data_IF_957740657527
#
_entry.id   IF_957740657527
#
_cell.length_a   1.000
_cell.length_b   1.000
_cell.length_c   1.000
_cell.angle_alpha   90.00
_cell.angle_beta   90.00
_cell.angle_gamma   90.00
#
_symmetry.space_group_name_H-M   'P 1'
#
loop_
_entity.id
_entity.type
_entity.pdbx_description
1 polymer ?
#
# COMPACT_ATOMS: atom_id res chain seq x y z
N UNK A 1 -0.74 -39.77 8.85
CA UNK A 1 -1.99 -38.99 9.54
C UNK A 1 -1.63 -37.32 9.55
N UNK A 2 -1.72 -36.40 8.05
CA UNK A 2 -1.86 -35.13 8.24
C UNK A 2 -2.81 -34.64 8.77
N UNK A 3 -2.08 -33.74 9.88
CA UNK A 3 -3.13 -32.91 10.90
C UNK A 3 -3.85 -32.06 10.02
N UNK A 4 -5.14 -31.59 10.06
CA UNK A 4 -5.59 -30.00 9.08
C UNK A 4 -4.71 -29.39 9.73
N UNK A 5 -3.93 -28.62 8.30
CA UNK A 5 -3.68 -27.10 9.55
C UNK A 5 -4.52 -26.16 9.25
N UNK A 6 -5.07 -25.69 10.03
CA UNK A 6 -6.45 -25.18 10.53
C UNK A 6 -5.48 -23.17 10.09
N UNK A 7 -6.19 -22.72 9.18
CA UNK A 7 -5.81 -21.70 8.84
C UNK A 7 -5.80 -20.51 9.54
N UNK A 8 -5.44 -20.77 10.73
CA UNK A 8 -5.38 -19.94 11.65
C UNK A 8 -4.14 -18.60 11.64
N UNK A 9 -3.63 -19.06 10.87
CA UNK A 9 -2.75 -17.89 9.83
C UNK A 9 -3.44 -16.62 9.40
N UNK A 10 -4.37 -17.48 8.52
CA UNK A 10 -5.35 -16.24 7.42
C UNK A 10 -6.08 -15.07 8.84
N UNK A 11 -6.76 -15.59 9.53
CA UNK A 11 -7.25 -15.45 10.83
C UNK A 11 -6.46 -14.24 11.30
N UNK A 12 -5.41 -14.66 11.99
CA UNK A 12 -4.64 -13.66 13.22
C UNK A 12 -4.26 -12.62 12.18
N UNK A 13 -3.68 -12.84 10.67
CA UNK A 13 -3.49 -11.97 10.19
C UNK A 13 -4.54 -10.47 9.92
N UNK A 14 -5.46 -10.85 10.01
CA UNK A 14 -6.77 -10.21 9.41
C UNK A 14 -7.39 -9.65 10.63
N UNK A 15 -7.12 -10.26 12.08
CA UNK A 15 -7.28 -9.27 13.24
C UNK A 15 -6.46 -8.54 12.83
N UNK A 16 -5.07 -8.72 13.33
CA UNK A 16 -4.49 -7.76 13.66
C UNK A 16 -4.30 -6.88 12.46
N UNK A 17 -5.06 -6.90 11.43
CA UNK A 17 -4.63 -6.02 10.50
C UNK A 17 -5.90 -4.83 10.72
N UNK A 18 -6.76 -5.28 11.02
CA UNK A 18 -8.14 -4.24 11.94
C UNK A 18 -7.91 -4.04 12.34
N UNK A 19 -7.23 -4.65 13.47
CA UNK A 19 -7.03 -3.84 14.90
C UNK A 19 -5.91 -2.86 14.59
N UNK A 20 -4.73 -2.84 13.81
CA UNK A 20 -3.64 -2.48 14.02
C UNK A 20 -4.41 -1.04 12.94
N UNK A 21 -5.21 -1.30 11.87
CA UNK A 21 -5.57 0.02 11.54
C UNK A 21 -6.80 0.63 12.03
N UNK A 22 -7.65 -0.07 13.00
CA UNK A 22 -8.84 0.78 14.14
C UNK A 22 -7.82 1.82 15.02
N UNK A 23 -6.97 0.78 15.60
CA UNK A 23 -5.51 1.50 16.47
C UNK A 23 -4.93 2.81 15.84
N UNK A 24 -4.42 3.03 14.24
CA UNK A 24 -3.54 3.71 14.20
C UNK A 24 -4.73 4.79 13.48
N UNK A 25 -6.05 4.63 13.37
CA UNK A 25 -7.17 5.51 12.29
C UNK A 25 -7.94 6.32 14.02
N UNK A 26 -7.82 5.71 15.06
CA UNK A 26 -7.86 6.28 16.23
C UNK A 26 -6.82 7.06 16.68
N UNK A 27 -5.53 6.74 17.10
CA UNK A 27 -4.90 7.83 17.13
C UNK A 27 -5.01 8.94 16.33
N UNK A 28 -4.88 9.09 15.17
CA UNK A 28 -4.46 9.56 13.71
C UNK A 28 -5.76 11.12 14.49
N UNK A 29 -7.23 10.22 14.66
CA UNK A 29 -8.46 11.25 15.10
C UNK A 29 -7.96 11.90 16.01
N UNK A 30 -7.85 10.90 17.16
CA UNK A 30 -7.50 11.37 18.59
C UNK A 30 -6.42 12.71 18.36
N UNK A 31 -5.22 12.40 17.39
CA UNK A 31 -4.48 13.94 17.63
C UNK A 31 -4.66 15.23 16.72
N UNK A 32 -5.90 14.76 16.04
CA UNK A 32 -6.57 16.63 15.32
C UNK A 32 -7.13 15.51 14.00
N UNK A 33 -8.35 16.09 14.59
CA UNK A 33 -9.92 15.89 13.53
C UNK A 33 -9.40 16.78 11.97
N UNK A 34 -8.62 17.40 11.68
CA UNK A 34 -8.61 17.93 10.18
C UNK A 34 -7.97 17.72 9.07
N UNK A 35 -8.78 18.51 8.14
CA UNK A 35 -8.75 17.59 6.94
C UNK A 35 -7.24 17.17 6.52
N UNK A 36 -6.45 18.10 6.55
CA UNK A 36 -5.51 17.46 6.29
C UNK A 36 -4.31 16.13 6.58
N UNK A 37 -5.24 16.08 8.20
CA UNK A 37 -4.49 14.45 8.48
C UNK A 37 -5.26 13.91 8.47
N UNK A 38 -6.68 13.93 8.41
CA UNK A 38 -7.55 12.61 8.10
C UNK A 38 -7.48 12.30 6.25
N UNK A 39 -6.96 13.41 5.26
CA UNK A 39 -7.53 13.08 4.59
C UNK A 39 -6.95 11.63 3.52
N UNK A 40 -5.52 11.29 3.43
CA UNK A 40 -4.98 10.13 3.05
C UNK A 40 -5.48 8.74 4.19
N UNK A 41 -5.45 8.91 5.51
CA UNK A 41 -6.05 8.30 6.50
C UNK A 41 -6.99 7.60 6.60
N UNK A 42 -7.78 8.58 6.42
CA UNK A 42 -9.70 7.59 6.83
C UNK A 42 -9.86 7.13 5.40
N UNK A 43 -9.61 7.62 4.15
CA UNK A 43 -9.99 6.61 3.27
C UNK A 43 -9.46 5.31 3.02
N UNK A 44 -8.07 5.45 2.85
CA UNK A 44 -7.28 3.86 3.24
C UNK A 44 -8.13 3.02 4.24
N UNK A 45 -7.85 3.79 5.53
CA UNK A 45 -8.44 3.17 6.56
C UNK A 45 -9.73 2.07 6.37
N UNK A 46 -10.50 2.73 5.91
CA UNK A 46 -12.09 3.01 5.71
C UNK A 46 -11.99 1.50 4.15
N UNK A 47 -11.27 1.79 3.31
CA UNK A 47 -11.00 0.56 2.24
C UNK A 47 -10.05 -0.79 3.32
N UNK A 48 -8.85 -0.89 3.66
CA UNK A 48 -8.92 -2.00 4.41
C UNK A 48 -9.68 -2.50 5.25
N UNK A 49 -10.82 -1.54 6.09
CA UNK A 49 -11.73 -2.28 6.58
C UNK A 49 -12.68 -2.50 5.91
N UNK A 50 -13.50 -2.33 5.01
CA UNK A 50 -14.67 -2.85 3.80
C UNK A 50 -13.68 -4.03 3.17
N UNK A 51 -12.56 -4.49 3.06
CA UNK A 51 -11.32 -5.21 2.12
C UNK A 51 -11.89 -6.41 3.08
N UNK A 52 -11.00 -6.32 4.76
CA UNK A 52 -10.98 -7.37 5.79
C UNK A 52 -12.44 -7.86 6.14
N UNK A 53 -13.40 -6.72 5.86
CA UNK A 53 -14.91 -7.05 6.35
C UNK A 53 -15.94 -8.04 5.22
N UNK A 54 -15.41 -8.22 3.91
CA UNK A 54 -15.90 -8.28 2.39
C UNK A 54 -14.82 -10.33 3.00
N UNK A 55 -13.90 -9.78 3.02
CA UNK A 55 -12.68 -11.34 3.13
C UNK A 55 -13.52 -12.11 4.05
N UNK A 56 -13.84 -11.61 5.23
CA UNK A 56 -14.39 -12.00 6.64
C UNK A 56 -16.01 -12.96 6.27
N UNK A 57 -16.72 -11.73 5.62
CA UNK A 57 -18.17 -12.43 5.77
C UNK A 57 -18.16 -13.65 4.27
N UNK A 58 -17.15 -13.60 3.24
CA UNK A 58 -16.97 -14.34 2.03
C UNK A 58 -16.46 -15.59 2.71
N UNK A 59 -15.39 -15.46 3.25
CA UNK A 59 -14.62 -17.11 4.30
C UNK A 59 -15.75 -17.04 5.04
N UNK A 60 -16.37 -16.61 5.96
CA UNK A 60 -17.69 -17.40 6.69
C UNK A 60 -18.75 -17.93 5.72
N UNK A 61 -19.58 -17.08 4.72
CA UNK A 61 -20.69 -17.79 3.97
C UNK A 61 -20.10 -18.73 3.27
N UNK A 62 -19.04 -18.69 2.57
CA UNK A 62 -18.11 -19.94 1.73
C UNK A 62 -17.79 -21.55 2.40
N UNK A 63 -18.11 -20.74 4.14
CA UNK A 63 -17.51 -22.07 4.79
C UNK A 63 -15.59 -22.06 4.68
N UNK A 64 -15.36 -21.59 3.54
CA UNK A 64 -13.94 -21.18 3.46
C UNK A 64 -12.46 -20.86 4.67
N UNK A 65 -13.16 -20.28 5.92
CA UNK A 65 -12.40 -19.96 6.93
C UNK A 65 -11.20 -20.51 7.27
N UNK A 66 -11.26 -21.64 6.58
CA UNK A 66 -10.10 -22.32 6.89
C UNK A 66 -10.27 -23.54 5.63
N UNK A 67 -10.15 -22.85 4.40
CA UNK A 67 -9.69 -23.59 3.09
C UNK A 67 -8.01 -23.18 2.77
N UNK A 68 -7.49 -24.50 2.25
CA UNK A 68 -5.78 -23.71 1.84
C UNK A 68 -5.69 -23.13 0.85
N UNK A 69 -5.33 -21.57 1.48
CA UNK A 69 -5.15 -20.70 0.27
C UNK A 69 -3.78 -21.64 -0.08
N UNK A 70 -3.93 -21.99 -1.62
CA UNK A 70 -2.74 -22.13 -2.08
C UNK A 70 -1.21 -21.12 -1.79
N UNK A 71 -0.28 -21.90 -1.13
CA UNK A 71 0.54 -20.42 -1.04
C UNK A 71 1.63 -20.72 -2.09
N UNK A 72 0.56 -19.15 -2.98
CA UNK A 72 1.55 -18.07 -3.54
C UNK A 72 2.57 -17.88 -3.10
N UNK A 73 4.25 -18.55 -3.70
CA UNK A 73 5.22 -18.73 -3.47
C UNK A 73 5.85 -17.55 -3.04
N UNK A 74 6.05 -17.57 -1.47
CA UNK A 74 6.27 -15.81 -0.59
C UNK A 74 7.27 -15.38 -2.07
N UNK A 75 8.57 -16.24 -2.73
CA UNK A 75 9.33 -16.00 -3.53
C UNK A 75 8.85 -14.90 -4.65
N UNK A 76 7.66 -15.49 -4.87
CA UNK A 76 6.69 -14.06 -6.30
C UNK A 76 6.84 -12.75 -5.28
N UNK A 77 6.42 -12.79 -4.06
CA UNK A 77 5.34 -11.67 -3.20
C UNK A 77 6.64 -10.68 -3.03
N UNK A 78 7.62 -11.32 -2.19
CA UNK A 78 8.67 -10.90 -1.44
C UNK A 78 9.37 -9.71 -2.28
N UNK A 79 9.88 -9.80 -3.51
CA UNK A 79 10.40 -9.17 -4.34
C UNK A 79 9.63 -7.42 -4.59
N UNK A 80 8.24 -8.04 -4.39
CA UNK A 80 7.15 -6.36 -4.25
C UNK A 80 7.46 -5.50 -2.81
N UNK A 81 7.12 -6.62 -2.18
CA UNK A 81 7.68 -6.30 -0.60
C UNK A 81 8.78 -5.29 -0.27
N UNK A 82 9.73 -6.02 -0.51
CA UNK A 82 11.33 -5.39 -0.80
C UNK A 82 11.33 -4.15 -1.38
N UNK A 83 10.51 -4.08 -2.57
CA UNK A 83 10.63 -2.46 -3.26
C UNK A 83 9.84 -1.99 -3.15
N UNK A 84 8.69 -1.98 -2.14
CA UNK A 84 7.96 -1.02 -1.48
C UNK A 84 8.54 -0.48 -0.53
N UNK A 85 9.14 -1.47 0.48
CA UNK A 85 9.90 -1.00 1.52
C UNK A 85 10.89 -0.25 1.59
N UNK A 86 11.88 -0.76 0.33
CA UNK A 86 13.00 0.46 -0.56
C UNK A 86 12.68 1.63 -1.28
N UNK A 87 11.28 1.73 -1.31
CA UNK A 87 10.78 2.86 -1.57
C UNK A 87 10.44 3.79 -0.42
N UNK A 88 10.21 3.58 0.46
CA UNK A 88 9.05 4.16 1.54
C UNK A 88 10.76 4.46 2.73
N UNK A 89 11.46 4.14 2.56
CA UNK A 89 12.80 4.01 3.34
C UNK A 89 13.58 5.26 2.71
N UNK A 90 13.61 5.09 0.97
CA UNK A 90 14.09 6.31 -0.07
C UNK A 90 13.18 7.47 0.13
N UNK A 91 12.20 8.05 0.31
CA UNK A 91 11.70 8.87 0.59
C UNK A 91 12.25 9.84 1.25
N UNK A 92 13.08 10.33 2.20
CA UNK A 92 13.44 10.59 3.02
C UNK A 92 14.69 11.95 2.22
N UNK A 93 15.56 10.46 1.58
CA UNK A 93 16.54 11.45 0.59
C UNK A 93 15.92 11.50 -1.01
N UNK A 94 15.59 10.72 -1.60
CA UNK A 94 15.35 11.57 -3.06
C UNK A 94 14.07 11.95 -2.80
N UNK A 95 13.12 12.20 -2.27
CA UNK A 95 11.91 12.88 -2.46
C UNK A 95 10.74 11.83 -3.05
N UNK A 96 9.57 12.70 -2.73
CA UNK A 96 8.05 11.52 -3.15
C UNK A 96 7.77 11.88 -4.48
N UNK A 97 8.55 12.62 -5.40
CA UNK A 97 8.37 12.63 -7.08
C UNK A 97 9.64 11.62 -7.45
N UNK A 98 10.87 11.52 -7.28
CA UNK A 98 11.44 10.96 -7.92
C UNK A 98 11.86 9.53 -7.43
N UNK A 99 11.12 9.38 -6.26
CA UNK A 99 11.30 8.25 -5.47
C UNK A 99 9.68 7.20 -6.39
N UNK A 100 8.96 8.01 -6.58
CA UNK A 100 7.65 7.57 -6.77
C UNK A 100 7.94 7.28 -8.34
N UNK A 101 8.81 7.81 -9.39
CA UNK A 101 8.88 7.50 -10.73
C UNK A 101 9.81 6.25 -10.86
N UNK A 102 10.71 6.08 -9.94
CA UNK A 102 11.79 5.00 -9.73
C UNK A 102 11.06 3.58 -9.09
N UNK A 103 10.23 4.10 -8.32
CA UNK A 103 9.68 2.87 -7.92
C UNK A 103 8.37 2.08 -9.02
N UNK A 104 7.89 2.98 -9.67
CA UNK A 104 6.94 2.57 -10.78
C UNK A 104 7.38 1.98 -11.57
N UNK A 105 8.45 2.38 -12.60
CA UNK A 105 9.87 2.24 -13.59
C UNK A 105 10.24 0.81 -13.25
N UNK A 106 10.75 0.45 -11.68
CA UNK A 106 11.09 -0.70 -11.29
C UNK A 106 10.59 -1.97 -11.02
N UNK A 107 9.20 -1.75 -10.66
CA UNK A 107 7.84 -2.11 -10.54
C UNK A 107 7.61 -2.36 -12.00
N UNK A 108 7.24 -1.97 -12.83
CA UNK A 108 6.81 -2.05 -14.71
C UNK A 108 7.60 -3.11 -14.68
N UNK A 109 8.99 -2.87 -14.88
CA UNK A 109 10.24 -3.99 -15.01
C UNK A 109 10.07 -5.14 -14.03
N UNK A 110 9.61 -5.57 -13.65
CA UNK A 110 9.44 -6.81 -12.39
C UNK A 110 8.46 -7.45 -13.17
N UNK A 111 7.44 -6.83 -13.45
CA UNK A 111 6.50 -7.14 -14.38
C UNK A 111 6.43 -7.54 -15.75
N UNK A 112 7.91 -7.43 -16.12
CA UNK A 112 8.19 -7.86 -17.63
C UNK A 112 7.53 -6.93 -18.92
N UNK A 113 7.41 -5.97 -18.28
CA UNK A 113 7.37 -4.92 -19.58
C UNK A 113 8.54 -4.44 -20.08
N UNK A 114 8.36 -4.50 -21.54
CA UNK A 114 9.89 -4.76 -22.40
C UNK A 114 9.89 -3.56 -22.96
N UNK A 115 8.52 -2.59 -23.47
CA UNK A 115 8.48 -1.58 -24.02
C UNK A 115 9.29 -0.44 -22.84
N UNK A 116 10.38 0.08 -23.32
CA UNK A 116 11.38 1.12 -22.40
C UNK A 116 10.22 2.45 -22.33
N UNK A 117 9.77 2.87 -24.08
CA UNK A 117 8.87 4.08 -24.03
C UNK A 117 7.96 4.27 -23.16
N UNK A 118 7.23 3.07 -23.12
CA UNK A 118 5.98 2.50 -22.11
C UNK A 118 6.52 3.11 -20.45
N UNK A 119 7.47 2.30 -20.47
CA UNK A 119 8.06 1.85 -18.66
C UNK A 119 8.61 3.58 -18.39
N UNK A 120 8.53 4.52 -19.21
CA UNK A 120 9.61 6.05 -18.86
C UNK A 120 8.47 6.67 -19.15
N UNK A 121 7.72 6.82 -20.34
CA UNK A 121 6.38 7.57 -20.31
C UNK A 121 5.36 7.55 -18.78
N UNK A 122 5.09 6.36 -18.73
CA UNK A 122 4.02 6.12 -17.47
C UNK A 122 4.89 6.57 -15.98
N UNK A 123 5.72 5.92 -16.14
CA UNK A 123 6.63 5.96 -14.50
C UNK A 123 6.74 7.81 -14.47
N UNK A 124 6.92 8.88 -15.44
CA UNK A 124 7.27 9.88 -15.14
C UNK A 124 5.98 10.59 -14.99
N UNK A 125 5.17 9.93 -15.69
CA UNK A 125 3.57 10.88 -16.34
C UNK A 125 2.84 10.50 -14.76
N UNK A 126 3.13 9.35 -14.82
CA UNK A 126 2.28 8.82 -13.49
C UNK A 126 3.01 9.67 -11.60
N UNK A 127 3.77 9.63 -11.67
CA UNK A 127 4.80 10.30 -10.94
C UNK A 127 4.35 11.69 -10.48
N UNK A 128 4.84 12.52 -11.40
CA UNK A 128 4.28 13.50 -11.67
C UNK A 128 3.10 13.85 -11.72
N UNK A 129 1.99 13.28 -11.64
CA UNK A 129 0.74 13.94 -11.84
C UNK A 129 0.21 13.17 -10.19
N UNK A 130 0.93 12.08 -9.69
CA UNK A 130 0.39 11.73 -8.53
C UNK A 130 1.43 13.03 -7.49
N UNK A 131 2.80 13.33 -7.89
CA UNK A 131 3.39 14.59 -6.88
C UNK A 131 2.57 15.81 -7.06
N UNK A 132 2.13 15.90 -7.87
CA UNK A 132 0.90 17.64 -8.10
C UNK A 132 -0.14 17.12 -7.35
N UNK A 133 -0.72 15.98 -7.80
CA UNK A 133 -2.03 15.76 -6.62
C UNK A 133 -2.07 16.01 -5.20
N UNK A 134 -0.85 15.83 -4.55
CA UNK A 134 -0.76 15.27 -3.50
C UNK A 134 -0.20 17.01 -2.77
N UNK A 135 0.69 17.63 -4.10
CA UNK A 135 1.06 18.64 -3.59
C UNK A 135 0.02 20.13 -3.39
N UNK A 136 -0.92 19.68 -4.40
CA UNK A 136 -2.15 20.62 -4.13
C UNK A 136 -3.08 20.04 -3.11
N UNK A 137 -3.05 18.74 -2.87
CA UNK A 137 -4.02 18.18 -1.81
C UNK A 137 -3.84 18.72 -0.41
N UNK A 138 -2.05 18.58 0.02
CA UNK A 138 -1.08 19.14 1.20
C UNK A 138 -1.03 20.08 1.52
N UNK A 139 -1.73 20.98 2.63
CA UNK A 139 -0.50 22.14 2.85
C UNK A 139 0.56 22.04 3.41
N UNK A 140 1.07 20.84 3.59
CA UNK A 140 2.59 20.70 3.50
C UNK A 140 3.65 20.42 3.38
N UNK A 141 4.93 20.84 3.48
CA UNK A 141 6.00 20.82 2.66
C UNK A 141 6.18 19.47 2.45
N UNK A 142 5.98 18.74 0.89
CA UNK A 142 6.83 17.41 1.08
C UNK A 142 7.95 17.65 0.40
N UNK A 143 9.20 16.60 0.89
CA UNK A 143 10.19 16.55 0.28
C UNK A 143 10.43 16.50 -1.55
N UNK A 144 10.58 16.73 -2.11
CA UNK A 144 9.99 17.02 -3.64
C UNK A 144 11.83 17.20 -4.38
N UNK A 145 11.90 16.64 -5.57
CA UNK A 145 13.01 16.59 -5.87
C UNK A 145 13.21 17.54 -7.27
N UNK A 146 12.29 17.42 -7.76
CA UNK A 146 12.04 18.06 -9.32
C UNK A 146 10.79 19.35 -8.97
N UNK A 147 10.15 19.07 -8.61
CA UNK A 147 8.93 20.31 -7.82
C UNK A 147 9.36 20.74 -6.81
N UNK A 148 10.30 22.38 -6.83
CA UNK A 148 10.19 23.26 -5.95
C UNK A 148 9.37 23.58 -5.54
N UNK A 149 8.05 23.45 -4.55
CA UNK A 149 6.91 23.85 -4.04
C UNK A 149 7.54 24.88 -3.02
N UNK A 150 7.88 25.92 -2.63
CA UNK A 150 8.65 26.48 -1.56
C UNK A 150 7.42 27.82 -1.63
#
# INVERSE_FOLDING_TARGET
>A
MNKPRYDVGHLCMLIGLVGFTLWYLSDAIRVSFTVPNLLLILPVAVAILILALAELVMSWRGGKLFEVVDDEPVREILPIILLFAAYVLSLPWLGFDLGTILFVAIFLRMKKETNWYLVIGYSVGFGLAIALFFALMLPYPMPMTFLPID
#
